data_IF_517234788419
#
_entry.id   IF_517234788419
#
_cell.length_a   1.000
_cell.length_b   1.000
_cell.length_c   1.000
_cell.angle_alpha   90.00
_cell.angle_beta   90.00
_cell.angle_gamma   90.00
#
_symmetry.space_group_name_H-M   'P 1'
#
loop_
_entity.id
_entity.type
_entity.pdbx_description
1 polymer ?
#
# COMPACT_ATOMS: atom_id res chain seq x y z
N UNK A 1 -2.83 32.98 51.11
CA UNK A 1 -1.73 32.82 50.64
C UNK A 1 -1.32 30.82 50.35
N UNK A 2 -2.46 30.39 49.51
CA UNK A 2 -2.70 29.12 49.56
C UNK A 2 -3.07 28.23 48.24
N UNK A 3 -3.06 29.59 47.37
CA UNK A 3 -3.13 29.28 46.01
C UNK A 3 -1.86 28.72 44.99
N UNK A 4 -0.85 29.02 45.09
CA UNK A 4 0.71 29.04 44.04
C UNK A 4 0.93 27.44 44.57
N UNK A 5 0.63 26.80 45.67
CA UNK A 5 1.30 25.66 45.19
C UNK A 5 0.42 24.30 44.40
N UNK A 6 -0.79 24.47 44.68
CA UNK A 6 -2.03 23.67 43.48
C UNK A 6 -1.16 23.61 41.86
N UNK A 7 -0.67 24.86 41.70
CA UNK A 7 -0.57 24.80 40.38
C UNK A 7 0.71 24.27 40.00
N UNK A 8 2.06 24.26 40.82
CA UNK A 8 2.82 23.97 40.56
C UNK A 8 3.17 22.37 40.27
N UNK A 9 2.20 21.72 41.31
CA UNK A 9 2.10 20.14 41.50
C UNK A 9 1.39 19.71 40.16
N UNK A 10 0.38 19.96 39.61
CA UNK A 10 -0.03 19.99 38.33
C UNK A 10 0.70 20.37 37.00
N UNK A 11 1.33 21.03 37.32
CA UNK A 11 2.47 21.02 35.50
C UNK A 11 3.42 20.49 36.09
N UNK A 12 3.93 19.69 37.16
CA UNK A 12 5.42 18.40 37.32
C UNK A 12 4.67 17.26 36.82
N UNK A 13 2.75 16.86 37.64
CA UNK A 13 2.60 15.59 36.79
C UNK A 13 2.73 15.67 35.46
N UNK A 14 1.91 16.76 34.48
CA UNK A 14 1.75 16.85 33.50
C UNK A 14 2.63 17.14 32.50
N UNK A 15 3.83 16.96 33.34
CA UNK A 15 5.46 16.95 32.25
C UNK A 15 5.88 15.50 32.97
N UNK A 16 5.07 14.38 33.57
CA UNK A 16 5.82 13.10 33.59
C UNK A 16 4.87 12.01 32.67
N UNK A 17 3.88 13.07 31.90
CA UNK A 17 3.11 11.82 31.27
C UNK A 17 3.28 12.08 29.49
N UNK A 18 4.33 13.03 29.41
CA UNK A 18 4.92 12.57 28.37
C UNK A 18 5.76 11.37 28.10
N UNK A 19 5.25 10.29 28.16
CA UNK A 19 5.59 8.63 27.69
C UNK A 19 6.68 9.27 26.54
N UNK A 20 7.51 9.29 26.50
CA UNK A 20 8.55 9.35 25.18
C UNK A 20 8.15 7.59 24.25
N UNK A 21 7.68 7.95 23.68
CA UNK A 21 7.33 7.25 22.70
C UNK A 21 8.58 6.11 22.85
N UNK A 22 8.82 4.84 23.08
CA UNK A 22 9.48 4.38 22.99
C UNK A 22 9.59 3.60 21.16
N UNK A 23 11.19 4.44 20.64
CA UNK A 23 10.99 4.46 19.27
C UNK A 23 12.76 3.98 19.23
N UNK A 24 12.21 2.52 19.37
CA UNK A 24 13.78 1.27 18.60
C UNK A 24 13.64 1.20 16.84
N UNK A 25 14.80 1.12 16.15
CA UNK A 25 15.10 0.71 15.37
C UNK A 25 15.52 -0.69 15.30
N UNK A 26 15.09 -1.39 14.11
CA UNK A 26 15.01 -2.83 13.81
C UNK A 26 15.63 -3.06 12.32
N UNK A 27 16.60 -3.72 11.98
CA UNK A 27 17.14 -4.08 10.61
C UNK A 27 16.29 -5.40 10.54
N UNK A 28 16.19 -5.61 9.18
CA UNK A 28 15.58 -7.08 8.47
C UNK A 28 16.55 -6.90 7.10
N UNK A 29 17.01 -8.38 6.82
CA UNK A 29 18.05 -8.45 5.23
C UNK A 29 17.92 -9.54 5.07
N UNK A 30 17.43 -9.73 3.95
CA UNK A 30 18.00 -10.96 3.32
C UNK A 30 19.51 -11.95 3.35
N UNK A 31 20.57 -11.71 4.11
CA UNK A 31 21.39 -11.58 4.26
C UNK A 31 21.52 -11.84 5.60
N UNK A 32 20.52 -11.42 6.69
CA UNK A 32 20.79 -11.43 8.16
C UNK A 32 20.59 -13.00 9.00
N UNK A 33 20.39 -13.01 9.96
CA UNK A 33 20.16 -14.32 10.91
C UNK A 33 18.76 -13.58 12.01
N UNK A 34 17.91 -14.62 11.84
CA UNK A 34 16.83 -14.36 13.03
C UNK A 34 17.18 -14.65 14.44
N UNK A 35 18.54 -15.32 14.76
CA UNK A 35 19.34 -14.91 15.87
C UNK A 35 19.80 -14.43 16.27
N UNK A 36 19.76 -13.35 15.71
CA UNK A 36 20.04 -11.93 16.13
C UNK A 36 19.68 -10.83 17.05
N UNK A 37 19.90 -9.94 17.55
CA UNK A 37 18.68 -8.91 18.61
C UNK A 37 17.79 -8.00 17.46
N UNK A 38 18.53 -8.13 16.24
CA UNK A 38 17.48 -7.06 14.71
C UNK A 38 17.92 -5.70 15.19
N UNK A 39 19.01 -5.45 16.21
CA UNK A 39 18.87 -3.72 16.52
C UNK A 39 19.84 -2.75 16.08
N UNK A 40 21.16 -3.48 15.13
CA UNK A 40 21.90 -3.16 14.08
C UNK A 40 21.87 -3.06 12.85
N UNK A 41 22.22 -2.46 11.97
CA UNK A 41 22.55 -3.24 10.71
C UNK A 41 23.10 -3.99 10.12
N UNK A 42 24.49 -4.56 11.02
CA UNK A 42 25.30 -5.35 11.01
C UNK A 42 25.01 -6.46 11.47
N UNK A 43 23.79 -6.70 12.39
CA UNK A 43 23.49 -8.03 13.08
C UNK A 43 22.06 -7.81 12.71
N UNK A 44 21.48 -7.81 11.44
CA UNK A 44 19.89 -7.91 10.99
C UNK A 44 18.99 -9.40 11.30
N UNK A 45 18.02 -8.93 11.19
CA UNK A 45 17.17 -10.37 11.26
C UNK A 45 17.27 -10.70 10.23
N UNK A 46 16.87 -12.18 9.49
CA UNK A 46 16.49 -12.62 8.09
C UNK A 46 14.92 -12.58 7.61
N UNK A 47 14.10 -13.33 8.94
CA UNK A 47 12.86 -13.18 8.01
C UNK A 47 11.95 -12.05 8.49
N UNK A 48 11.21 -10.96 7.27
CA UNK A 48 10.51 -10.20 6.92
C UNK A 48 9.17 -10.09 8.31
N UNK A 49 9.32 -10.99 8.82
CA UNK A 49 7.94 -11.47 10.01
C UNK A 49 8.80 -11.37 10.94
N UNK A 50 9.64 -11.62 11.38
CA UNK A 50 10.18 -11.89 12.46
C UNK A 50 9.89 -10.68 13.77
N UNK A 51 9.68 -11.22 15.04
CA UNK A 51 8.75 -10.05 15.49
C UNK A 51 7.37 -9.79 15.70
N UNK A 52 6.97 -10.27 14.51
CA UNK A 52 5.63 -10.17 14.75
C UNK A 52 4.11 -11.43 15.20
N UNK A 53 3.43 -10.98 15.86
CA UNK A 53 2.61 -11.66 16.84
C UNK A 53 1.64 -12.49 15.37
N UNK A 54 1.30 -14.10 15.51
CA UNK A 54 0.23 -14.57 14.84
C UNK A 54 -1.17 -15.17 15.86
N UNK A 55 -2.21 -15.06 15.31
CA UNK A 55 -3.06 -15.24 15.50
C UNK A 55 -3.39 -17.01 16.13
N UNK A 56 -3.99 -17.52 16.89
CA UNK A 56 -4.27 -19.09 16.51
C UNK A 56 -5.37 -19.21 15.46
N UNK A 57 -4.99 -20.74 15.25
CA UNK A 57 -6.26 -21.06 13.90
C UNK A 57 -7.20 -22.08 14.57
N UNK A 58 -7.87 -21.79 16.21
CA UNK A 58 -8.62 -22.51 16.77
C UNK A 58 -8.88 -22.03 18.02
N UNK A 59 -9.24 -22.37 18.93
CA UNK A 59 -9.33 -22.73 20.17
C UNK A 59 -8.39 -23.88 20.91
N UNK A 60 -7.55 -23.85 21.70
CA UNK A 60 -6.65 -24.41 22.88
C UNK A 60 -7.38 -24.74 23.88
N UNK A 61 -7.73 -25.78 24.16
CA UNK A 61 -7.65 -26.35 25.62
C UNK A 61 -6.44 -26.36 26.87
N UNK A 62 -6.54 -25.64 27.89
CA UNK A 62 -5.49 -25.87 28.95
C UNK A 62 -5.17 -27.50 29.08
N UNK A 63 -3.82 -27.78 29.19
CA UNK A 63 -2.98 -29.14 28.55
C UNK A 63 -2.77 -29.40 27.41
N UNK A 64 -3.02 -28.84 26.36
CA UNK A 64 -2.51 -28.79 25.30
C UNK A 64 -1.42 -28.60 24.99
N UNK A 65 -0.25 -29.83 23.87
CA UNK A 65 0.92 -29.35 24.24
C UNK A 65 1.02 -28.75 22.50
N UNK A 66 -0.09 -28.74 21.44
CA UNK A 66 0.05 -28.40 20.32
C UNK A 66 -0.93 -26.91 19.70
N UNK A 67 -0.19 -26.01 19.48
CA UNK A 67 -0.80 -24.44 19.26
C UNK A 67 -0.94 -24.61 17.70
N UNK A 68 -2.04 -24.55 17.49
CA UNK A 68 -2.34 -24.50 15.73
C UNK A 68 -2.48 -22.88 15.74
N UNK A 69 -1.79 -21.92 14.31
CA UNK A 69 -1.96 -20.63 14.32
C UNK A 69 -2.11 -20.64 12.72
N UNK A 70 -2.13 -19.22 12.22
CA UNK A 70 -2.32 -19.22 10.68
C UNK A 70 -1.35 -19.36 9.72
N UNK A 71 0.14 -19.04 10.81
CA UNK A 71 1.73 -18.85 10.13
C UNK A 71 2.39 -19.10 11.12
N UNK A 72 3.52 -19.41 11.36
CA UNK A 72 4.73 -19.53 12.02
C UNK A 72 6.10 -18.79 11.40
N UNK A 73 5.49 -18.03 9.94
CA UNK A 73 6.96 -17.66 9.54
C UNK A 73 7.69 -15.97 10.43
N UNK A 74 9.05 -16.33 10.46
CA UNK A 74 9.31 -15.54 11.18
C UNK A 74 9.65 -15.61 12.53
N UNK A 75 9.04 -16.79 13.12
CA UNK A 75 9.60 -17.49 14.46
C UNK A 75 10.97 -18.55 13.78
N UNK A 76 11.68 -18.49 15.16
CA UNK A 76 12.86 -19.50 15.01
C UNK A 76 12.21 -20.90 14.87
N UNK A 77 12.96 -22.19 14.60
CA UNK A 77 12.56 -23.56 14.63
C UNK A 77 11.95 -24.29 16.47
N UNK A 78 12.62 -23.44 17.14
CA UNK A 78 12.52 -23.52 18.10
C UNK A 78 13.10 -22.36 19.54
N UNK A 79 11.70 -22.47 20.30
CA UNK A 79 12.17 -21.19 21.09
C UNK A 79 11.43 -21.24 22.29
N UNK A 80 10.69 -19.81 22.54
CA UNK A 80 9.75 -19.53 23.22
C UNK A 80 8.79 -18.70 23.03
N UNK A 81 7.07 -19.10 22.88
CA UNK A 81 6.14 -18.07 22.89
C UNK A 81 5.33 -17.66 24.10
N UNK A 82 5.34 -16.43 23.95
CA UNK A 82 3.82 -15.50 25.02
C UNK A 82 2.72 -15.53 24.42
N UNK A 83 1.71 -16.36 25.32
CA UNK A 83 0.46 -16.47 24.91
C UNK A 83 -0.38 -15.66 26.30
N UNK A 84 -1.08 -15.52 26.34
CA UNK A 84 -1.83 -14.55 27.54
C UNK A 84 -0.96 -14.01 28.77
N UNK A 85 -0.41 -14.01 28.70
CA UNK A 85 0.98 -13.54 29.69
C UNK A 85 2.05 -14.39 30.05
N UNK A 86 1.57 -15.81 29.71
CA UNK A 86 2.74 -17.07 29.85
C UNK A 86 3.19 -17.11 29.11
N UNK A 87 4.36 -17.57 29.36
CA UNK A 87 5.72 -18.15 28.59
C UNK A 87 5.99 -19.70 28.36
N UNK A 88 5.82 -20.19 27.09
CA UNK A 88 5.55 -21.75 26.79
C UNK A 88 7.05 -22.07 25.68
N UNK A 89 7.82 -22.76 26.21
CA UNK A 89 8.93 -23.26 25.21
C UNK A 89 8.24 -23.89 24.08
N UNK A 90 8.47 -24.03 22.90
CA UNK A 90 8.31 -25.10 21.97
C UNK A 90 9.63 -25.46 21.29
N UNK A 91 9.48 -27.19 20.63
CA UNK A 91 10.56 -27.62 20.29
C UNK A 91 11.02 -27.63 19.06
N UNK A 92 9.54 -27.39 18.44
CA UNK A 92 9.61 -27.59 16.87
C UNK A 92 8.14 -27.28 16.35
N UNK A 93 8.20 -26.21 14.91
CA UNK A 93 6.62 -25.90 14.56
C UNK A 93 6.78 -26.38 13.42
N UNK A 94 5.66 -26.42 12.73
CA UNK A 94 5.03 -26.53 11.06
C UNK A 94 4.53 -25.24 10.75
N UNK A 95 4.18 -25.03 9.30
CA UNK A 95 4.22 -23.36 9.06
C UNK A 95 2.60 -23.02 10.06
N UNK A 96 2.12 -24.05 10.32
CA UNK A 96 1.03 -23.46 11.19
C UNK A 96 0.72 -24.15 12.35
N UNK A 97 1.45 -24.78 12.89
CA UNK A 97 1.75 -25.12 14.42
C UNK A 97 2.92 -24.91 15.10
N UNK A 98 3.12 -24.54 16.43
CA UNK A 98 3.87 -25.19 17.32
C UNK A 98 3.71 -26.35 18.09
N UNK A 99 5.10 -27.57 18.83
CA UNK A 99 4.58 -28.13 19.59
C UNK A 99 5.45 -27.34 20.45
N UNK A 100 4.54 -27.14 22.13
CA UNK A 100 5.04 -26.91 23.37
C UNK A 100 5.47 -28.03 23.76
N UNK A 101 6.43 -28.02 24.68
CA UNK A 101 7.47 -28.89 25.48
C UNK A 101 6.48 -29.11 27.02
N UNK A 102 5.96 -28.10 26.90
CA UNK A 102 4.28 -28.08 28.27
C UNK A 102 3.54 -27.85 27.94
N UNK A 103 2.03 -28.39 28.23
CA UNK A 103 0.66 -28.36 28.42
C UNK A 103 0.63 -26.77 28.54
N UNK A 104 -0.27 -26.44 27.74
CA UNK A 104 -0.91 -25.19 28.38
C UNK A 104 -1.28 -24.98 29.80
N UNK A 105 -1.39 -23.47 30.65
CA UNK A 105 -1.67 -23.53 32.22
C UNK A 105 -3.08 -22.99 31.71
N UNK A 106 -4.01 -22.57 30.53
CA UNK A 106 -5.38 -22.24 30.89
C UNK A 106 -5.96 -22.46 28.86
N UNK A 107 -7.17 -22.48 29.05
CA UNK A 107 -7.64 -21.78 27.78
C UNK A 107 -7.18 -21.07 26.78
N UNK A 108 -7.38 -20.60 25.43
CA UNK A 108 -6.73 -20.24 25.15
C UNK A 108 -8.38 -19.81 23.90
N UNK A 109 -8.59 -18.77 23.25
CA UNK A 109 -9.71 -18.35 22.31
C UNK A 109 -9.00 -18.23 20.67
N UNK A 110 -9.38 -18.68 19.87
CA UNK A 110 -9.28 -18.00 18.62
C UNK A 110 -8.75 -16.90 18.31
N UNK A 111 -9.24 -16.19 18.89
CA UNK A 111 -8.91 -14.70 18.64
C UNK A 111 -7.42 -14.73 19.41
N UNK A 112 -6.99 -15.10 20.38
CA UNK A 112 -5.69 -14.75 20.85
C UNK A 112 -4.67 -14.81 20.21
N UNK A 113 -3.36 -14.06 20.95
CA UNK A 113 -2.28 -13.76 20.00
C UNK A 113 -1.35 -14.38 20.75
N UNK A 114 -0.18 -15.00 19.83
CA UNK A 114 1.09 -15.56 20.17
C UNK A 114 1.87 -14.60 19.98
N UNK A 115 2.86 -14.20 20.88
CA UNK A 115 4.06 -13.27 20.42
C UNK A 115 5.04 -13.93 20.72
N UNK A 116 6.24 -13.47 19.62
CA UNK A 116 7.61 -14.57 20.04
C UNK A 116 8.24 -14.12 21.32
N UNK A 117 8.34 -15.19 22.25
CA UNK A 117 8.79 -14.86 23.57
C UNK A 117 10.73 -14.52 23.37
N UNK A 118 11.51 -15.08 22.59
CA UNK A 118 12.68 -15.05 22.24
C UNK A 118 13.20 -13.69 21.85
N UNK A 119 11.95 -12.30 21.19
CA UNK A 119 12.70 -11.15 21.31
C UNK A 119 11.70 -10.46 22.02
N UNK A 120 11.93 -8.95 21.87
CA UNK A 120 10.97 -8.05 21.74
C UNK A 120 10.57 -7.95 23.68
N UNK A 121 10.87 -8.79 24.63
CA UNK A 121 10.24 -8.89 25.71
C UNK A 121 9.34 -10.11 25.50
N UNK A 122 8.57 -10.85 24.38
CA UNK A 122 7.59 -10.87 24.18
C UNK A 122 6.42 -10.15 24.09
N UNK A 123 6.65 -8.59 23.19
CA UNK A 123 5.45 -8.02 23.45
C UNK A 123 4.79 -7.34 21.95
N UNK A 124 6.19 -7.96 20.90
CA UNK A 124 6.39 -8.12 19.86
C UNK A 124 6.35 -6.31 19.48
N UNK A 125 6.72 -5.53 18.07
CA UNK A 125 6.92 -4.00 18.29
C UNK A 125 5.89 -3.19 18.56
N UNK A 126 6.18 -1.81 18.79
CA UNK A 126 5.60 -1.17 19.42
C UNK A 126 5.53 0.18 19.30
N UNK A 127 4.71 1.17 19.82
CA UNK A 127 3.95 2.18 19.02
C UNK A 127 5.51 2.92 18.81
N UNK A 128 6.04 3.76 17.36
CA UNK A 128 7.14 4.45 16.94
C UNK A 128 8.12 3.62 16.84
N UNK A 129 7.93 2.54 16.43
CA UNK A 129 9.49 1.16 16.64
C UNK A 129 9.57 1.50 14.93
N UNK A 130 10.62 1.34 14.37
CA UNK A 130 11.34 1.67 12.71
C UNK A 130 12.01 0.20 12.26
N UNK A 131 11.40 -0.42 11.25
CA UNK A 131 11.61 -1.51 10.66
C UNK A 131 12.18 -1.23 9.63
N UNK A 132 13.56 -1.71 9.53
CA UNK A 132 14.41 -0.97 8.14
C UNK A 132 14.92 -2.00 7.51
N UNK A 133 14.02 -2.53 5.96
CA UNK A 133 13.75 -3.82 5.11
C UNK A 133 15.50 -3.44 4.06
N UNK A 134 16.38 -4.62 3.73
CA UNK A 134 17.33 -4.51 2.79
C UNK A 134 17.07 -5.75 1.88
N UNK A 135 16.78 -5.44 0.74
CA UNK A 135 17.32 -6.84 -0.02
C UNK A 135 16.02 -7.38 -0.24
N UNK A 136 16.23 -8.48 -1.54
CA UNK A 136 15.08 -9.38 -2.21
C UNK A 136 14.54 -10.39 -1.73
N UNK A 137 13.28 -10.24 -1.42
CA UNK A 137 12.82 -11.41 0.15
C UNK A 137 11.76 -12.32 -1.45
N UNK A 138 12.28 -13.33 -2.14
CA UNK A 138 11.90 -14.14 -3.12
C UNK A 138 11.10 -15.34 -2.19
N UNK A 139 9.82 -14.98 -2.63
CA UNK A 139 8.95 -16.31 -2.37
C UNK A 139 8.42 -16.25 -0.88
N UNK A 140 8.90 -14.91 -0.13
CA UNK A 140 8.41 -14.77 1.19
C UNK A 140 7.66 -13.28 1.06
N UNK A 141 6.64 -13.87 2.27
CA UNK A 141 5.52 -12.92 2.57
C UNK A 141 6.20 -11.96 4.42
N UNK A 142 5.65 -10.64 4.03
CA UNK A 142 5.72 -10.03 5.47
C UNK A 142 3.99 -10.26 5.90
N UNK A 143 4.08 -10.45 7.22
CA UNK A 143 2.90 -11.09 8.33
C UNK A 143 3.06 -9.65 8.91
N UNK A 144 2.17 -8.88 9.17
CA UNK A 144 2.02 -7.75 10.53
C UNK A 144 0.78 -7.80 11.44
N UNK A 145 1.01 -7.72 12.41
CA UNK A 145 -0.30 -7.92 13.55
C UNK A 145 -0.11 -6.83 14.74
N UNK A 146 0.81 -6.29 15.11
CA UNK A 146 1.23 -5.05 16.35
C UNK A 146 0.39 -3.56 15.54
N UNK A 147 -0.12 -2.91 16.56
CA UNK A 147 -0.20 -1.30 16.38
C UNK A 147 0.56 -0.06 16.85
N UNK A 148 0.56 0.72 16.38
CA UNK A 148 1.16 1.57 16.35
C UNK A 148 0.14 2.86 16.66
N UNK A 149 0.09 4.03 17.36
CA UNK A 149 -0.61 5.34 18.08
C UNK A 149 -0.81 6.12 16.80
N UNK A 150 -2.21 6.73 16.86
CA UNK A 150 -2.01 8.27 16.05
C UNK A 150 -1.12 8.99 15.73
N UNK A 151 -0.25 9.06 17.41
CA UNK A 151 1.26 9.74 16.68
C UNK A 151 2.37 9.25 17.09
N UNK A 152 2.01 8.17 17.04
CA UNK A 152 3.09 6.74 17.21
C UNK A 152 3.06 6.19 16.38
N UNK A 153 3.42 5.51 14.91
CA UNK A 153 3.19 4.65 13.88
C UNK A 153 3.57 3.80 13.95
N UNK A 154 3.51 2.43 13.32
CA UNK A 154 5.22 1.62 13.35
C UNK A 154 5.39 1.73 12.04
N UNK A 155 6.25 2.20 11.71
CA UNK A 155 6.85 2.50 10.47
C UNK A 155 7.80 1.11 9.98
N UNK A 156 7.45 0.45 9.14
CA UNK A 156 8.16 -0.34 7.91
C UNK A 156 9.16 0.40 6.83
N UNK A 157 10.33 0.19 6.63
CA UNK A 157 10.88 1.39 5.55
C UNK A 157 11.75 0.46 4.68
N UNK A 158 12.13 1.41 4.12
CA UNK A 158 13.77 0.31 2.97
C UNK A 158 14.56 1.34 4.02
N UNK A 159 15.79 0.68 4.11
CA UNK A 159 17.05 1.34 4.41
C UNK A 159 17.72 2.53 3.81
N UNK A 160 17.91 3.41 4.24
CA UNK A 160 18.48 4.42 3.21
C UNK A 160 19.55 4.10 1.77
N UNK A 161 19.23 4.73 1.11
CA UNK A 161 19.75 4.58 0.22
C UNK A 161 19.54 3.01 -0.84
N UNK A 162 18.68 2.51 -0.35
CA UNK A 162 17.86 0.69 -0.77
C UNK A 162 16.60 0.79 -1.20
N UNK A 163 16.21 0.03 -1.80
CA UNK A 163 14.84 -0.16 -2.05
C UNK A 163 14.74 -1.71 -1.81
N UNK A 164 13.90 -2.34 -0.64
CA UNK A 164 13.83 -3.66 -0.12
C UNK A 164 12.58 -4.05 -1.42
N UNK A 165 12.54 -5.19 -1.95
CA UNK A 165 12.16 -5.81 -2.83
C UNK A 165 11.30 -7.72 -2.57
N UNK A 166 9.84 -7.31 -2.18
CA UNK A 166 9.20 -8.42 -2.15
C UNK A 166 9.00 -9.22 -3.59
N UNK A 167 9.52 -10.42 -3.99
CA UNK A 167 9.10 -10.71 -5.16
C UNK A 167 8.61 -12.33 -4.91
N UNK A 168 7.02 -12.66 -5.17
CA UNK A 168 6.75 -13.97 -5.26
C UNK A 168 6.01 -13.99 -6.74
N UNK A 169 6.41 -15.61 -7.13
CA UNK A 169 6.95 -15.81 -8.29
C UNK A 169 5.92 -17.00 -8.31
N UNK A 170 4.40 -17.63 -8.89
CA UNK A 170 4.17 -19.08 -9.13
C UNK A 170 4.39 -19.24 -7.04
N UNK A 171 3.81 -19.41 -6.11
CA UNK A 171 4.06 -19.53 -4.92
C UNK A 171 2.47 -19.62 -4.45
N UNK A 172 2.11 -21.10 -4.05
CA UNK A 172 0.57 -21.35 -3.58
C UNK A 172 0.59 -20.93 -1.83
N UNK A 173 -0.52 -20.52 -1.56
CA UNK A 173 -0.75 -20.09 0.25
C UNK A 173 -0.97 -18.34 -0.22
N UNK A 174 -0.74 -17.69 -1.45
CA UNK A 174 -0.68 -16.31 -1.22
C UNK A 174 -1.88 -15.50 -1.27
N UNK A 175 -3.26 -16.18 -0.80
CA UNK A 175 -4.22 -15.43 -0.44
C UNK A 175 -4.90 -14.29 -0.16
N UNK A 176 -3.72 -14.16 0.72
CA UNK A 176 -3.71 -13.03 2.00
C UNK A 176 -3.20 -12.04 1.50
N UNK A 177 -2.09 -11.88 0.58
CA UNK A 177 -1.43 -10.84 0.13
C UNK A 177 -0.06 -11.11 0.53
N UNK A 178 0.80 -10.48 -0.16
CA UNK A 178 2.31 -9.98 -0.22
C UNK A 178 3.05 -10.22 1.01
N UNK A 179 2.34 -8.54 1.47
CA UNK A 179 1.75 -7.94 2.86
C UNK A 179 0.67 -7.97 3.07
N UNK A 180 0.71 -8.35 4.48
CA UNK A 180 -0.98 -8.84 4.94
C UNK A 180 -0.76 -8.55 5.97
N UNK A 181 -2.00 -8.08 6.68
CA UNK A 181 -1.73 -8.13 8.46
C UNK A 181 -3.06 -9.78 8.70
N UNK A 182 -2.41 -9.90 10.10
CA UNK A 182 -3.14 -10.86 10.45
C UNK A 182 -4.81 -10.27 11.65
N UNK A 183 -5.27 -10.36 10.54
CA UNK A 183 -6.89 -9.97 11.34
C UNK A 183 -8.04 -10.06 10.52
N UNK A 184 -9.21 -10.77 11.00
CA UNK A 184 -10.51 -10.48 10.91
C UNK A 184 -11.04 -11.29 11.96
N UNK A 185 -11.64 -10.52 13.42
CA UNK A 185 -12.05 -10.26 14.50
C UNK A 185 -11.97 -9.50 15.29
N UNK A 186 -13.21 -8.70 16.27
CA UNK A 186 -13.49 -7.75 16.43
C UNK A 186 -12.57 -7.40 18.18
N UNK A 187 -11.56 -7.66 18.57
CA UNK A 187 -10.66 -7.91 20.08
C UNK A 187 -9.48 -7.58 19.45
N UNK A 188 -8.86 -7.76 18.28
CA UNK A 188 -7.41 -6.64 17.76
C UNK A 188 -7.17 -6.86 16.60
N UNK A 189 -7.30 -5.51 16.45
CA UNK A 189 -6.94 -4.46 14.99
C UNK A 189 -5.86 -3.99 15.04
N UNK A 190 -5.03 -4.46 13.89
CA UNK A 190 -3.99 -4.04 13.68
C UNK A 190 -4.24 -2.40 13.03
N UNK A 191 -3.46 -1.17 13.46
CA UNK A 191 -3.41 0.06 13.43
C UNK A 191 -2.41 0.66 13.30
N UNK A 192 -2.48 1.94 12.58
CA UNK A 192 -1.85 3.03 12.89
C UNK A 192 0.05 2.20 12.27
N UNK A 193 0.04 2.20 10.98
CA UNK A 193 0.94 1.17 10.42
C UNK A 193 1.55 1.66 9.43
N UNK A 194 2.97 2.04 9.08
CA UNK A 194 2.71 3.21 7.99
C UNK A 194 3.87 1.71 7.01
N UNK A 195 3.86 1.51 5.44
CA UNK A 195 4.89 0.92 4.68
C UNK A 195 5.35 1.89 4.12
N UNK A 196 6.42 2.59 3.66
CA UNK A 196 7.32 3.46 2.59
C UNK A 196 8.41 2.86 1.73
N UNK A 197 8.34 3.44 0.99
CA UNK A 197 9.85 2.85 -0.16
C UNK A 197 9.93 1.52 -0.42
N UNK A 198 9.02 0.72 -0.34
CA UNK A 198 8.78 -0.94 -0.58
C UNK A 198 8.35 -1.23 -1.74
N UNK A 199 9.10 -2.34 -2.52
CA UNK A 199 8.38 -2.51 -4.01
C UNK A 199 7.87 -4.14 -3.83
N UNK A 200 6.82 -4.14 -4.25
CA UNK A 200 6.01 -5.59 -4.27
C UNK A 200 5.44 -6.36 -5.27
N UNK A 201 6.20 -7.47 -6.01
CA UNK A 201 6.01 -7.94 -6.92
C UNK A 201 5.10 -9.19 -6.68
N UNK A 202 3.70 -9.57 -7.11
CA UNK A 202 3.59 -10.91 -7.30
C UNK A 202 2.99 -11.57 -8.29
N UNK A 203 3.53 -12.65 -9.01
CA UNK A 203 3.09 -13.41 -10.57
C UNK A 203 2.80 -14.91 -10.18
N UNK A 204 1.32 -14.86 -10.46
CA UNK A 204 0.81 -15.86 -10.31
C UNK A 204 -0.06 -16.17 -11.28
N UNK A 205 0.50 -17.13 -12.27
CA UNK A 205 0.04 -17.92 -13.27
C UNK A 205 -0.82 -18.86 -13.49
N UNK A 206 -2.04 -18.99 -13.09
CA UNK A 206 -2.48 -20.61 -13.15
C UNK A 206 -2.54 -21.34 -11.38
N UNK A 207 -2.45 -20.60 -10.40
CA UNK A 207 -2.56 -20.89 -9.07
C UNK A 207 -3.61 -20.01 -8.23
N UNK A 208 -4.33 -19.53 -8.91
CA UNK A 208 -5.08 -18.81 -8.04
C UNK A 208 -5.10 -17.08 -8.05
N UNK A 209 -5.73 -16.28 -8.27
CA UNK A 209 -5.15 -14.94 -7.75
C UNK A 209 -5.20 -14.61 -6.25
N UNK A 210 -3.88 -14.08 -5.98
CA UNK A 210 -4.08 -13.70 -4.75
C UNK A 210 -3.59 -11.92 -4.38
N UNK A 211 -3.83 -10.67 -3.68
CA UNK A 211 -3.56 -9.47 -3.88
C UNK A 211 -2.08 -9.50 -3.42
N UNK A 212 -1.25 -8.23 -3.88
CA UNK A 212 0.02 -7.73 -3.75
C UNK A 212 0.15 -7.00 -2.56
N UNK A 213 -1.21 -6.65 -1.70
CA UNK A 213 -1.26 -5.78 -0.49
C UNK A 213 -2.70 -6.29 -0.22
N UNK A 214 -2.82 -7.58 1.03
CA UNK A 214 -4.15 -7.74 1.57
C UNK A 214 -4.08 -7.27 3.33
N UNK A 215 -5.70 -5.99 3.09
CA UNK A 215 -5.79 -6.03 4.57
C UNK A 215 -7.21 -6.60 4.58
N UNK A 216 -7.35 -7.07 5.75
CA UNK A 216 -8.60 -7.90 6.30
C UNK A 216 -8.66 -6.84 7.70
N UNK A 217 -9.70 -6.13 8.04
CA UNK A 217 -10.18 -5.73 9.00
C UNK A 217 -9.32 -4.32 9.90
N UNK A 218 -7.97 -4.38 9.15
CA UNK A 218 -7.10 -3.41 9.76
C UNK A 218 -7.40 -1.81 9.43
N UNK A 219 -7.10 -1.24 10.07
CA UNK A 219 -7.24 0.70 9.90
C UNK A 219 -6.05 1.46 9.77
N UNK A 220 -6.20 2.35 9.56
CA UNK A 220 -4.99 3.68 9.59
C UNK A 220 -3.91 3.23 9.29
N UNK A 221 -4.07 1.84 8.12
CA UNK A 221 -2.83 1.58 7.38
C UNK A 221 -2.03 2.74 6.52
N UNK A 222 -1.09 2.98 6.23
CA UNK A 222 -0.39 3.74 5.10
C UNK A 222 0.39 3.10 4.84
N UNK A 223 0.32 3.25 3.05
CA UNK A 223 1.20 2.66 2.29
C UNK A 223 1.94 3.58 1.14
N UNK A 224 2.86 4.62 1.38
CA UNK A 224 3.52 5.45 0.70
C UNK A 224 4.43 5.24 -0.14
N UNK A 225 4.89 5.60 -1.45
CA UNK A 225 5.82 5.45 -2.48
C UNK A 225 6.65 3.96 -2.70
N UNK A 226 5.17 3.39 -2.77
CA UNK A 226 5.04 1.97 -3.81
C UNK A 226 5.39 2.16 -4.86
N UNK A 227 6.05 0.79 -5.03
CA UNK A 227 5.98 0.23 -6.71
C UNK A 227 5.37 -1.19 -6.55
N UNK A 228 4.27 -1.35 -7.02
CA UNK A 228 2.77 -2.69 -6.20
C UNK A 228 2.51 -3.32 -8.18
N UNK A 229 3.34 -4.30 -8.28
CA UNK A 229 3.36 -4.79 -9.25
C UNK A 229 2.35 -6.81 -8.93
N UNK A 230 1.32 -6.70 -9.72
CA UNK A 230 0.62 -7.68 -9.31
C UNK A 230 -0.35 -8.11 -10.82
N UNK A 231 0.26 -9.69 -10.82
CA UNK A 231 -0.07 -10.19 -12.17
C UNK A 231 -0.52 -11.41 -12.13
N UNK A 232 -1.64 -12.37 -13.21
CA UNK A 232 -2.01 -13.66 -13.40
C UNK A 232 -2.40 -13.89 -14.33
N UNK A 233 -2.88 -14.87 -14.26
CA UNK A 233 -4.09 -15.30 -15.59
C UNK A 233 -5.24 -14.54 -15.78
N UNK A 234 -5.78 -15.03 -17.30
CA UNK A 234 -7.16 -14.59 -17.23
C UNK A 234 -8.14 -15.56 -16.37
N UNK A 235 -8.95 -14.04 -15.78
CA UNK A 235 -10.05 -15.02 -14.65
C UNK A 235 -9.77 -15.59 -13.06
N UNK A 236 -8.30 -15.49 -13.09
CA UNK A 236 -7.60 -15.61 -11.84
C UNK A 236 -6.55 -14.15 -11.77
N UNK A 237 -6.26 -13.41 -11.84
CA UNK A 237 -6.03 -12.15 -11.89
C UNK A 237 -5.39 -11.38 -10.25
N UNK A 238 -4.10 -10.70 -10.29
CA UNK A 238 -4.05 -10.52 -8.74
C UNK A 238 -4.51 -9.25 -8.86
N UNK A 239 -4.67 -8.71 -7.78
CA UNK A 239 -5.42 -7.31 -7.14
C UNK A 239 -4.24 -6.72 -6.15
N UNK A 240 -4.06 -5.39 -6.83
CA UNK A 240 -2.58 -5.17 -6.64
C UNK A 240 -3.04 -4.51 -5.03
N UNK A 241 -3.72 -3.93 -4.48
CA UNK A 241 -3.95 -3.54 -3.31
C UNK A 241 -5.44 -4.03 -2.75
N UNK A 242 -6.00 -4.40 -1.90
CA UNK A 242 -7.43 -5.22 -1.46
C UNK A 242 -7.06 -4.86 -0.26
N UNK A 243 -8.43 -4.24 0.21
CA UNK A 243 -9.22 -3.87 1.74
C UNK A 243 -10.34 -4.34 2.03
N UNK A 244 -10.13 -5.12 2.82
CA UNK A 244 -11.65 -5.76 3.42
C UNK A 244 -12.19 -5.36 4.94
N UNK A 245 -13.34 -4.83 4.96
CA UNK A 245 -13.72 -4.29 6.14
C UNK A 245 -13.13 -3.60 6.82
N UNK A 246 -11.79 -2.71 6.37
CA UNK A 246 -11.27 -2.14 7.03
C UNK A 246 -11.15 -0.13 6.44
N UNK A 247 -10.79 0.40 7.25
CA UNK A 247 -11.50 1.81 7.48
C UNK A 247 -10.30 3.01 7.36
N UNK A 248 -10.15 3.99 6.45
CA UNK A 248 -9.03 4.73 6.65
C UNK A 248 -7.69 4.35 6.18
N UNK A 249 -7.60 3.07 5.39
CA UNK A 249 -6.06 2.65 5.27
C UNK A 249 -5.93 3.60 3.53
N UNK A 250 -4.78 4.07 3.32
CA UNK A 250 -4.30 5.11 2.68
C UNK A 250 -3.11 4.28 1.64
N UNK A 251 -3.11 4.23 -0.13
CA UNK A 251 -2.16 4.45 -0.25
C UNK A 251 -1.63 5.98 -1.03
N UNK A 252 -0.47 6.08 -0.91
CA UNK A 252 -0.29 7.36 -1.61
C UNK A 252 0.91 6.88 -2.51
N UNK A 253 1.13 7.92 -3.44
CA UNK A 253 2.28 8.41 -3.84
C UNK A 253 3.14 7.31 -4.72
N UNK A 254 2.56 6.34 -4.53
CA UNK A 254 2.87 5.36 -5.46
C UNK A 254 2.60 4.91 -7.26
N UNK A 255 2.73 3.34 -7.47
CA UNK A 255 2.54 2.77 -8.82
C UNK A 255 2.07 1.69 -8.63
N UNK A 256 1.15 1.34 -8.88
CA UNK A 256 0.09 0.40 -8.94
C UNK A 256 -0.16 -0.69 -10.80
N UNK A 257 -0.36 -1.61 -10.80
CA UNK A 257 -0.06 -2.53 -11.64
C UNK A 257 -0.78 -3.83 -11.33
N UNK A 258 -1.66 -4.31 -11.88
CA UNK A 258 -2.80 -5.56 -12.20
C UNK A 258 -3.59 -5.99 -12.71
N UNK A 259 -3.21 -6.75 -13.15
CA UNK A 259 -2.90 -6.94 -15.03
C UNK A 259 -4.13 -8.21 -14.35
N UNK A 260 -5.37 -8.24 -15.56
CA UNK A 260 -6.30 -8.72 -14.84
C UNK A 260 -7.62 -9.04 -13.88
N UNK A 261 -6.91 -7.85 -13.24
CA UNK A 261 -7.64 -7.75 -12.09
C UNK A 261 -7.83 -5.97 -11.25
N UNK A 262 -8.35 -5.75 -10.50
CA UNK A 262 -7.99 -4.19 -9.71
C UNK A 262 -7.16 -3.90 -8.96
N UNK A 263 -6.52 -2.61 -9.56
CA UNK A 263 -5.70 -1.87 -8.76
C UNK A 263 -5.93 -1.45 -7.67
N UNK A 264 -7.07 -1.06 -7.03
CA UNK A 264 -7.23 -0.99 -6.18
C UNK A 264 -8.68 -1.44 -5.78
N UNK A 265 -8.95 -2.31 -4.81
CA UNK A 265 -10.19 -3.19 -4.57
C UNK A 265 -10.62 -2.78 -2.96
N UNK A 266 -11.61 -2.19 -3.06
CA UNK A 266 -12.01 -2.54 -1.42
C UNK A 266 -13.62 -3.34 -1.61
N UNK A 267 -13.81 -4.14 -0.40
CA UNK A 267 -14.64 -5.32 -0.06
C UNK A 267 -15.65 -5.11 1.32
N UNK A 268 -16.85 -5.03 0.93
CA UNK A 268 -17.66 -5.33 1.86
C UNK A 268 -16.88 -3.85 3.00
N UNK A 269 -18.03 -2.82 3.65
CA UNK A 269 -17.85 -1.82 3.77
C UNK A 269 -16.28 -1.08 4.41
N UNK A 270 -16.42 0.36 5.19
CA UNK A 270 -14.86 0.57 5.16
C UNK A 270 -14.40 1.88 3.99
N UNK A 271 -13.70 2.21 4.22
CA UNK A 271 -12.94 3.31 3.36
C UNK A 271 -11.28 3.11 2.91
N UNK A 272 -10.91 3.57 1.82
CA UNK A 272 -9.86 3.43 1.43
C UNK A 272 -9.48 4.72 0.40
N UNK A 273 -8.59 5.31 0.82
CA UNK A 273 -7.77 6.76 0.24
C UNK A 273 -6.63 6.12 -0.59
N UNK A 274 -7.10 7.10 -2.00
CA UNK A 274 -5.94 7.00 -2.35
C UNK A 274 -5.42 8.25 -3.26
N UNK A 275 -4.22 8.92 -2.94
CA UNK A 275 -3.53 10.19 -3.35
C UNK A 275 -2.61 9.91 -4.36
N UNK A 276 -2.02 10.74 -5.21
CA UNK A 276 -0.67 11.41 -5.95
C UNK A 276 -0.23 9.56 -6.56
N UNK A 277 -1.10 8.79 -6.79
CA UNK A 277 -1.11 7.40 -7.22
C UNK A 277 -1.55 7.27 -8.62
N UNK A 278 -0.55 6.38 -9.66
CA UNK A 278 -0.55 5.99 -10.43
C UNK A 278 -0.61 4.84 -10.62
N UNK A 279 -1.89 3.90 -11.23
CA UNK A 279 -2.89 3.17 -11.81
C UNK A 279 -2.50 2.72 -13.34
N UNK A 280 -2.22 1.49 -13.69
CA UNK A 280 -1.84 1.17 -15.24
C UNK A 280 -2.22 -0.51 -15.58
N UNK A 281 -2.53 -0.71 -16.75
CA UNK A 281 -2.46 -1.96 -16.80
C UNK A 281 -3.32 -2.52 -15.86
N UNK A 282 -4.55 -2.16 -15.08
CA UNK A 282 -5.57 -2.80 -14.25
C UNK A 282 -6.86 -2.91 -15.37
N UNK A 283 -6.91 -3.76 -15.12
CA UNK A 283 -8.52 -4.55 -15.70
C UNK A 283 -9.59 -2.93 -15.43
N UNK A 284 -9.54 -2.74 -13.93
CA UNK A 284 -10.32 -2.33 -13.73
C UNK A 284 -9.12 -1.20 -12.54
N UNK A 285 -9.24 0.02 -12.74
CA UNK A 285 -8.46 1.27 -11.86
C UNK A 285 -8.63 1.23 -10.25
N UNK A 286 -9.91 1.34 -10.06
CA UNK A 286 -10.61 1.32 -8.92
C UNK A 286 -12.19 0.30 -8.52
N UNK A 287 -12.05 -0.13 -7.44
CA UNK A 287 -13.11 -1.19 -7.47
C UNK A 287 -13.65 -1.31 -6.13
N UNK A 288 -15.21 -0.51 -5.92
CA UNK A 288 -15.87 -0.79 -4.80
C UNK A 288 -17.13 -1.35 -4.14
N UNK A 289 -16.48 -3.01 -3.66
CA UNK A 289 -18.14 -3.66 -3.88
C UNK A 289 -18.94 -3.65 -1.88
N UNK A 290 -19.95 -4.22 -2.32
CA UNK A 290 -20.60 -4.52 -0.92
C UNK A 290 -20.53 -3.62 0.27
N UNK A 291 -20.92 -1.99 -0.26
CA UNK A 291 -20.90 -0.72 0.84
C UNK A 291 -19.12 -0.46 1.23
N UNK A 292 -18.94 0.66 1.60
CA UNK A 292 -17.84 1.38 1.90
C UNK A 292 -17.79 2.82 0.78
N UNK A 293 -16.39 2.83 0.65
CA UNK A 293 -16.02 4.39 0.31
C UNK A 293 -14.48 4.58 -0.43
N UNK A 294 -14.22 4.10 -1.76
CA UNK A 294 -13.20 5.07 -1.89
C UNK A 294 -12.70 6.33 -2.61
N UNK A 295 -12.09 7.17 -1.54
CA UNK A 295 -11.92 8.40 -1.72
C UNK A 295 -10.58 8.47 -2.40
N UNK A 296 -10.44 8.91 -3.98
CA UNK A 296 -9.56 9.24 -4.55
C UNK A 296 -9.17 10.39 -5.01
N UNK A 297 -8.04 10.96 -5.13
CA UNK A 297 -7.60 12.50 -5.46
C UNK A 297 -6.36 11.92 -5.92
N UNK A 298 -5.60 13.05 -7.78
CA UNK A 298 -4.66 13.22 -8.02
C UNK A 298 -3.97 11.76 -8.45
N UNK A 299 -4.93 10.89 -9.19
CA UNK A 299 -4.71 9.75 -9.86
C UNK A 299 -4.58 9.91 -11.42
N UNK A 300 -3.63 9.05 -11.80
CA UNK A 300 -3.36 8.97 -13.30
C UNK A 300 -3.66 7.55 -13.61
N UNK A 301 -4.87 7.47 -14.29
CA UNK A 301 -5.36 6.28 -14.46
C UNK A 301 -5.04 5.74 -15.98
N UNK A 302 -4.25 4.35 -16.17
CA UNK A 302 -3.93 4.50 -17.83
C UNK A 302 -4.64 3.28 -17.72
N UNK A 303 -5.50 3.02 -19.09
CA UNK A 303 -5.98 1.80 -19.62
C UNK A 303 -4.54 1.24 -20.29
N UNK A 304 -4.44 -0.46 -19.96
CA UNK A 304 -3.38 -1.01 -20.80
C UNK A 304 -4.32 -2.51 -21.58
N UNK A 305 -3.44 -3.10 -22.69
CA UNK A 305 -4.01 -4.01 -23.26
C UNK A 305 -4.81 -5.05 -22.99
N UNK A 306 -4.97 -5.41 -20.62
CA UNK A 306 -5.17 -6.09 -19.91
C UNK A 306 -6.71 -5.92 -19.64
N UNK A 307 -6.83 -3.82 -19.96
CA UNK A 307 -8.19 -3.18 -19.40
C UNK A 307 -9.18 -3.57 -19.86
N UNK A 308 -10.41 -4.18 -19.13
CA UNK A 308 -11.70 -3.89 -19.18
C UNK A 308 -12.99 -1.95 -19.56
N UNK A 309 -11.31 -1.42 -19.40
CA UNK A 309 -11.61 0.37 -19.61
C UNK A 309 -12.58 0.97 -18.17
N UNK A 310 -12.84 0.17 -17.30
CA UNK A 310 -13.09 0.71 -15.94
C UNK A 310 -12.13 1.46 -15.21
N UNK A 311 -11.72 2.80 -15.60
CA UNK A 311 -11.14 3.53 -14.30
C UNK A 311 -11.69 3.40 -12.90
N UNK A 312 -13.28 3.41 -12.72
CA UNK A 312 -13.95 2.73 -11.69
C UNK A 312 -15.18 2.51 -12.14
N UNK A 313 -15.23 1.38 -10.72
CA UNK A 313 -16.09 0.32 -10.82
C UNK A 313 -16.99 0.11 -9.17
N UNK A 314 -18.14 0.27 -9.39
CA UNK A 314 -18.59 -0.26 -8.02
C UNK A 314 -20.27 -0.66 -8.31
N UNK A 315 -20.33 -1.22 -7.06
CA UNK A 315 -21.80 -2.28 -6.80
C UNK A 315 -22.14 -1.62 -5.35
N UNK A 316 -23.33 -1.34 -4.66
CA UNK A 316 -23.91 -0.76 -4.05
C UNK A 316 -22.80 0.07 -2.79
N UNK A 317 -21.98 1.18 -3.42
CA UNK A 317 -21.25 1.63 -2.61
C UNK A 317 -20.53 2.95 -3.38
N UNK A 318 -19.39 3.55 -2.53
CA UNK A 318 -19.37 4.87 -3.51
C UNK A 318 -17.94 4.97 -3.74
N UNK A 319 -17.42 5.79 -5.14
CA UNK A 319 -16.40 5.90 -4.99
C UNK A 319 -16.31 7.51 -5.44
N UNK A 320 -15.20 8.32 -5.37
CA UNK A 320 -14.88 9.73 -5.55
C UNK A 320 -13.86 9.58 -6.27
N UNK A 321 -13.63 10.41 -7.35
CA UNK A 321 -12.68 10.68 -7.82
C UNK A 321 -12.50 11.98 -8.53
N UNK A 322 -11.23 12.70 -7.53
CA UNK A 322 -11.46 13.65 -7.99
C UNK A 322 -10.01 14.26 -8.27
N UNK A 323 -9.69 15.07 -9.28
CA UNK A 323 -8.35 16.12 -9.23
C UNK A 323 -7.26 15.07 -10.31
N UNK A 324 -8.11 14.37 -11.09
CA UNK A 324 -7.51 13.08 -11.45
C UNK A 324 -7.42 12.84 -13.32
N UNK A 325 -6.85 12.15 -14.02
CA UNK A 325 -6.80 11.73 -14.87
C UNK A 325 -7.28 10.43 -15.58
N UNK A 326 -7.56 10.46 -16.73
CA UNK A 326 -7.84 9.11 -17.37
C UNK A 326 -7.56 9.25 -18.40
N UNK A 327 -6.53 8.12 -18.75
CA UNK A 327 -6.46 7.76 -20.04
C UNK A 327 -6.56 5.74 -20.87
N UNK A 328 -7.25 6.04 -21.78
CA UNK A 328 -7.69 4.87 -22.42
C UNK A 328 -6.91 4.38 -23.97
N UNK A 329 -6.75 3.30 -23.47
CA UNK A 329 -6.04 2.42 -24.88
C UNK A 329 -7.37 1.37 -25.53
N UNK A 330 -8.11 2.23 -26.45
CA UNK A 330 -9.46 1.06 -26.82
C UNK A 330 -8.76 0.02 -27.58
N UNK A 331 -8.15 -1.20 -27.40
CA UNK A 331 -7.80 -2.34 -27.45
C UNK A 331 -9.17 -3.26 -27.97
N UNK A 332 -10.33 -3.12 -28.35
CA UNK A 332 -10.94 -3.57 -28.98
C UNK A 332 -11.96 -3.43 -29.49
N UNK A 333 -12.67 -3.63 -30.76
CA UNK A 333 -14.01 -3.27 -31.22
C UNK A 333 -15.30 -3.20 -30.30
N UNK A 334 -14.81 -4.58 -29.24
CA UNK A 334 -15.99 -4.49 -28.10
C UNK A 334 -16.19 -3.20 -26.80
N UNK A 335 -14.85 -1.93 -27.36
CA UNK A 335 -14.74 -1.26 -25.86
C UNK A 335 -15.09 0.23 -26.24
N UNK A 336 -15.32 0.22 -27.77
CA UNK A 336 -15.73 2.11 -27.78
C UNK A 336 -16.94 2.34 -26.76
N UNK A 337 -17.76 1.58 -26.14
CA UNK A 337 -19.01 2.19 -25.80
C UNK A 337 -19.43 1.80 -24.57
N UNK A 338 -18.00 1.52 -23.82
CA UNK A 338 -17.62 1.41 -22.44
C UNK A 338 -17.84 2.85 -21.82
N UNK A 339 -18.56 3.09 -20.74
CA UNK A 339 -17.90 4.31 -19.90
C UNK A 339 -16.57 3.95 -19.05
N UNK A 340 -16.01 5.25 -18.77
CA UNK A 340 -14.81 5.19 -17.87
C UNK A 340 -15.20 5.15 -16.22
N UNK A 341 -16.14 4.90 -16.00
CA UNK A 341 -16.94 5.25 -14.55
C UNK A 341 -18.45 4.71 -15.29
N UNK A 342 -18.40 3.05 -14.03
CA UNK A 342 -19.45 2.18 -13.64
C UNK A 342 -19.82 2.37 -12.47
N UNK A 343 -21.10 2.46 -12.86
CA UNK A 343 -21.99 2.14 -11.06
C UNK A 343 -23.14 1.59 -11.57
N UNK A 344 -23.39 0.09 -10.70
CA UNK A 344 -24.55 -0.34 -10.42
C UNK A 344 -25.92 0.29 -9.67
N UNK A 345 -26.87 0.11 -10.16
CA UNK A 345 -27.80 0.69 -9.11
C UNK A 345 -27.88 0.86 -7.43
N UNK A 346 -27.54 2.01 -6.85
CA UNK A 346 -27.41 1.98 -5.37
C UNK A 346 -26.28 2.48 -4.98
N UNK A 347 -25.55 2.29 -6.33
CA UNK A 347 -23.94 2.79 -6.19
C UNK A 347 -23.54 4.22 -6.12
N UNK A 348 -22.39 4.79 -6.28
CA UNK A 348 -22.11 6.47 -6.86
C UNK A 348 -20.65 6.68 -7.14
N UNK A 349 -20.36 6.72 -8.56
CA UNK A 349 -18.93 7.11 -8.70
C UNK A 349 -19.32 8.49 -9.19
N UNK A 350 -18.70 9.26 -8.56
CA UNK A 350 -18.23 10.92 -9.08
C UNK A 350 -17.14 11.78 -8.80
N UNK A 351 -16.83 12.40 -9.36
CA UNK A 351 -15.47 13.44 -9.01
C UNK A 351 -15.05 14.07 -10.85
N UNK A 352 -14.09 15.06 -10.34
CA UNK A 352 -13.63 16.06 -11.38
C UNK A 352 -12.75 14.90 -11.97
N UNK A 353 -12.70 14.89 -13.02
CA UNK A 353 -11.71 14.29 -13.65
C UNK A 353 -11.55 14.45 -15.68
N UNK A 354 -10.11 14.83 -16.20
CA UNK A 354 -10.04 14.88 -17.14
C UNK A 354 -9.88 13.18 -17.97
N UNK A 355 -10.68 13.35 -19.30
CA UNK A 355 -10.25 11.81 -20.05
C UNK A 355 -9.91 12.02 -20.98
N UNK A 356 -9.17 10.51 -21.81
CA UNK A 356 -8.22 10.73 -23.15
C UNK A 356 -8.71 9.29 -23.18
N UNK A 357 -9.53 9.39 -24.62
CA UNK A 357 -9.55 8.36 -25.23
C UNK A 357 -8.70 8.15 -26.29
N UNK A 358 -7.55 7.45 -26.30
CA UNK A 358 -6.60 7.05 -27.94
C UNK A 358 -5.60 7.84 -27.37
N UNK A 359 -4.47 8.03 -27.67
CA UNK A 359 -2.95 8.51 -27.62
C UNK A 359 -2.07 7.90 -29.03
N UNK A 360 -2.84 6.27 -29.17
CA UNK A 360 -1.42 5.66 -30.56
C UNK A 360 -2.34 5.91 -31.74
N UNK A 361 -1.63 6.81 -32.47
CA UNK A 361 -1.94 7.09 -33.83
C UNK A 361 -2.92 8.04 -34.44
N UNK A 362 -2.15 9.34 -34.02
CA UNK A 362 -2.56 10.50 -34.84
C UNK A 362 -3.83 11.10 -35.56
N UNK A 363 -5.26 10.08 -34.24
CA UNK A 363 -6.77 10.62 -34.55
C UNK A 363 -7.14 10.75 -33.02
N UNK A 364 -7.08 12.13 -32.88
CA UNK A 364 -7.38 12.83 -31.47
C UNK A 364 -9.27 12.28 -32.11
N UNK A 365 -9.67 11.92 -31.04
CA UNK A 365 -11.45 11.12 -31.14
C UNK A 365 -11.78 11.04 -31.88
N UNK A 366 -11.76 10.04 -32.71
CA UNK A 366 -12.02 8.91 -34.13
C UNK A 366 -13.83 9.75 -33.89
N UNK A 367 -13.89 10.36 -35.26
CA UNK A 367 -15.61 10.70 -35.18
C UNK A 367 -16.85 9.66 -35.21
N UNK A 368 -17.05 8.62 -34.20
CA UNK A 368 -17.86 7.65 -33.54
C UNK A 368 -17.78 7.51 -31.96
N UNK A 369 -16.46 8.09 -31.33
CA UNK A 369 -16.96 8.57 -29.97
C UNK A 369 -17.90 9.40 -29.73
N UNK A 370 -18.51 8.62 -28.63
CA UNK A 370 -19.71 9.49 -27.51
C UNK A 370 -19.76 9.26 -26.19
N UNK A 371 -19.10 10.61 -25.79
CA UNK A 371 -18.74 10.12 -24.07
C UNK A 371 -20.65 9.38 -23.30
N UNK A 372 -20.23 8.46 -22.63
CA UNK A 372 -21.64 7.82 -21.78
C UNK A 372 -22.34 8.92 -21.29
N UNK A 373 -23.02 8.63 -20.31
CA UNK A 373 -23.76 9.08 -19.39
C UNK A 373 -23.09 10.06 -18.50
N UNK A 374 -22.22 9.22 -17.80
CA UNK A 374 -21.64 9.66 -16.61
C UNK A 374 -20.02 10.13 -17.12
N UNK A 375 -19.82 10.20 -18.35
CA UNK A 375 -17.90 10.46 -19.01
C UNK A 375 -18.33 11.87 -19.15
N UNK A 376 -18.74 13.02 -18.27
CA UNK A 376 -18.61 14.40 -19.11
C UNK A 376 -17.15 14.84 -18.30
N UNK A 377 -16.56 15.10 -19.44
CA UNK A 377 -15.11 15.66 -19.42
C UNK A 377 -15.24 17.11 -18.21
N UNK A 378 -14.34 17.14 -17.20
CA UNK A 378 -14.55 18.13 -16.74
C UNK A 378 -14.62 19.30 -17.50
N UNK A 379 -14.91 20.91 -16.50
CA UNK A 379 -14.98 21.99 -17.03
C UNK A 379 -14.33 22.43 -18.56
N UNK A 380 -12.64 21.93 -18.33
CA UNK A 380 -11.93 21.96 -19.27
C UNK A 380 -11.17 20.79 -20.06
N UNK A 381 -11.78 20.06 -20.64
CA UNK A 381 -11.76 19.02 -21.11
C UNK A 381 -11.94 19.18 -22.69
N UNK A 382 -11.26 20.35 -23.08
CA UNK A 382 -11.67 20.75 -24.84
C UNK A 382 -10.51 19.63 -25.43
N UNK A 383 -11.52 19.24 -26.53
CA UNK A 383 -10.50 18.46 -28.14
C UNK A 383 -9.79 19.50 -28.67
N UNK A 384 -8.37 19.04 -28.92
CA UNK A 384 -7.47 19.92 -29.55
C UNK A 384 -6.55 20.67 -29.15
N UNK A 385 -6.56 20.61 -28.05
CA UNK A 385 -5.64 21.81 -27.06
C UNK A 385 -4.44 20.59 -26.48
N UNK A 386 -3.33 19.87 -27.19
CA UNK A 386 -2.34 19.16 -26.49
C UNK A 386 -2.05 19.71 -25.26
N UNK A 387 -1.75 18.76 -24.53
CA UNK A 387 -0.62 18.84 -23.76
C UNK A 387 0.55 18.05 -24.08
N UNK A 388 1.87 18.34 -24.12
CA UNK A 388 2.58 17.72 -24.74
C UNK A 388 3.40 16.69 -23.89
N UNK A 389 3.13 15.48 -25.15
CA UNK A 389 3.03 13.95 -24.48
C UNK A 389 4.81 13.85 -24.21
N UNK A 390 5.25 13.42 -23.30
CA UNK A 390 6.45 12.68 -23.14
C UNK A 390 5.91 10.70 -23.16
N UNK A 391 6.29 11.22 -24.30
CA UNK A 391 5.97 9.39 -25.15
C UNK A 391 6.05 8.43 -23.93
N UNK A 392 5.07 7.31 -24.31
CA UNK A 392 4.89 6.22 -23.70
C UNK A 392 5.29 5.20 -23.59
N UNK A 393 6.77 4.42 -23.39
CA UNK A 393 7.26 3.16 -23.39
C UNK A 393 5.69 2.58 -23.03
N UNK A 394 5.13 1.96 -23.48
CA UNK A 394 3.56 1.20 -22.91
C UNK A 394 4.14 -0.26 -22.39
N UNK A 395 5.56 -0.50 -22.27
CA UNK A 395 6.17 -2.15 -21.41
C UNK A 395 6.39 -2.47 -20.24
N UNK A 396 6.68 -0.86 -19.53
CA UNK A 396 7.21 -0.80 -18.24
C UNK A 396 6.67 0.78 -17.82
N UNK A 397 6.23 0.67 -17.06
CA UNK A 397 5.69 1.89 -16.34
C UNK A 397 6.46 1.76 -14.65
N UNK A 398 7.54 1.18 -14.53
CA UNK A 398 8.08 1.08 -13.59
C UNK A 398 8.54 2.49 -12.42
N UNK A 399 8.34 2.36 -11.15
CA UNK A 399 8.60 4.10 -10.64
C UNK A 399 10.67 4.80 -11.20
N UNK A 400 11.50 4.11 -11.78
CA UNK A 400 12.61 4.58 -12.53
C UNK A 400 11.94 5.45 -14.06
N UNK A 401 11.32 4.86 -14.42
CA UNK A 401 10.85 5.49 -15.88
C UNK A 401 10.11 6.73 -15.59
N UNK A 402 10.54 8.21 -16.51
CA UNK A 402 10.21 9.64 -16.27
C UNK A 402 8.65 9.19 -17.65
N UNK A 403 8.44 8.64 -18.18
CA UNK A 403 7.66 8.88 -19.33
C UNK A 403 5.88 7.99 -18.91
N UNK A 404 5.99 8.76 -17.66
CA UNK A 404 4.65 9.28 -17.26
C UNK A 404 3.64 10.56 -18.49
N UNK A 405 2.50 10.24 -18.06
CA UNK A 405 1.53 11.42 -18.79
C UNK A 405 1.93 12.41 -17.43
N UNK A 406 2.42 13.58 -18.47
CA UNK A 406 2.46 14.48 -17.15
C UNK A 406 2.27 16.12 -17.86
N UNK A 407 1.47 17.16 -17.07
CA UNK A 407 1.79 17.99 -18.31
C UNK A 407 2.98 19.30 -17.80
N UNK A 408 3.19 20.05 -18.71
CA UNK A 408 3.88 21.04 -18.91
C UNK A 408 3.16 22.27 -17.64
N UNK A 409 3.87 22.66 -16.33
CA UNK A 409 3.31 23.94 -15.86
C UNK A 409 2.88 24.97 -16.81
N UNK A 410 2.68 24.86 -17.57
CA UNK A 410 2.36 26.29 -18.58
C UNK A 410 1.09 25.27 -18.75
N UNK A 411 0.75 24.77 -19.07
CA UNK A 411 -0.54 23.84 -19.71
C UNK A 411 -1.58 23.95 -18.86
N UNK A 412 -2.58 24.86 -19.94
CA UNK A 412 -3.68 24.49 -18.84
C UNK A 412 -4.92 23.74 -18.65
N UNK A 413 -4.28 22.19 -19.38
CA UNK A 413 -5.15 21.34 -19.25
C UNK A 413 -4.34 20.49 -17.39
N UNK A 414 -3.11 21.07 -17.14
CA UNK A 414 -2.63 20.68 -15.59
C UNK A 414 -3.92 21.69 -15.02
N UNK A 415 -4.29 22.27 -15.05
CA UNK A 415 -5.05 23.13 -13.42
C UNK A 415 -6.41 22.96 -14.02
N UNK A 416 -7.06 22.05 -15.05
CA UNK A 416 -8.08 22.09 -15.49
C UNK A 416 -9.22 21.17 -13.97
N UNK A 417 -9.00 21.15 -12.80
CA UNK A 417 -9.94 20.67 -12.26
C UNK A 417 -11.34 21.87 -11.75
N UNK A 418 -12.15 21.56 -11.24
CA UNK A 418 -13.39 22.31 -10.93
C UNK A 418 -12.78 23.65 -9.66
N UNK A 419 -11.88 23.70 -9.15
CA UNK A 419 -11.08 24.33 -8.40
C UNK A 419 -9.90 24.99 -9.16
N UNK A 420 -9.55 24.90 -10.15
CA UNK A 420 -8.45 25.53 -10.81
C UNK A 420 -6.78 24.82 -10.03
N UNK A 421 -7.04 23.56 -9.77
CA UNK A 421 -5.86 23.18 -9.12
C UNK A 421 -5.25 22.09 -9.63
N UNK A 422 -3.96 21.96 -9.41
CA UNK A 422 -3.45 20.81 -10.08
C UNK A 422 -4.17 19.16 -10.08
N UNK A 423 -4.11 18.71 -11.56
CA UNK A 423 -4.77 17.39 -11.50
C UNK A 423 -3.64 16.22 -11.88
N UNK A 424 -4.08 14.55 -11.57
CA UNK A 424 -3.30 13.62 -11.94
C UNK A 424 -2.11 13.36 -10.58
N UNK A 425 -1.05 12.53 -11.23
CA UNK A 425 -0.62 12.01 -9.95
C UNK A 425 0.81 12.66 -9.75
N UNK A 426 1.36 12.75 -10.91
CA UNK A 426 2.95 13.28 -10.83
C UNK A 426 2.99 15.39 -10.72
N UNK A 427 3.74 15.70 -9.98
CA UNK A 427 4.15 17.04 -10.57
C UNK A 427 4.36 16.90 -12.04
N UNK A 428 4.27 19.05 -12.14
CA UNK A 428 4.40 19.68 -13.78
C UNK A 428 5.65 19.14 -13.80
N UNK A 429 6.03 19.00 -15.31
CA UNK A 429 7.18 19.17 -15.74
C UNK A 429 7.27 20.45 -16.04
N UNK A 430 8.28 21.16 -15.05
CA UNK A 430 9.19 22.51 -15.80
C UNK A 430 9.72 22.18 -17.13
N UNK A 431 9.42 23.72 -17.58
CA UNK A 431 9.86 24.45 -19.18
C UNK A 431 10.58 24.04 -19.38
N UNK A 432 11.17 23.43 -20.69
CA UNK A 432 12.87 23.43 -21.36
C UNK A 432 13.55 24.87 -21.35
N UNK A 433 12.82 25.94 -20.92
CA UNK A 433 13.91 27.20 -20.84
C UNK A 433 14.79 27.26 -19.61
N UNK A 434 14.15 26.47 -18.55
CA UNK A 434 14.76 26.75 -17.00
C UNK A 434 15.73 26.36 -16.50
N UNK A 435 16.60 24.87 -17.25
CA UNK A 435 18.02 24.86 -16.92
C UNK A 435 19.35 25.48 -17.99
N UNK A 436 18.34 26.73 -18.49
CA UNK A 436 19.60 27.47 -18.63
C UNK A 436 20.10 28.65 -17.56
N UNK A 437 18.92 29.02 -16.50
CA UNK A 437 19.61 29.87 -15.94
C UNK A 437 20.23 29.61 -14.48
N UNK A 438 20.39 28.22 -14.28
CA UNK A 438 20.87 27.46 -13.40
C UNK A 438 22.23 27.30 -13.71
N UNK A 439 22.78 27.18 -14.83
CA UNK A 439 23.98 27.65 -15.25
C UNK A 439 24.57 28.58 -15.60
N UNK A 440 23.77 29.98 -15.95
CA UNK A 440 24.37 31.05 -15.54
C UNK A 440 24.69 31.91 -14.33
N UNK A 441 23.91 31.04 -13.65
CA UNK A 441 24.50 31.20 -11.96
C UNK A 441 25.53 30.25 -11.57
N UNK A 442 25.74 29.37 -12.23
CA UNK A 442 27.09 28.48 -11.67
C UNK A 442 28.62 28.87 -12.78
N UNK A 443 28.19 29.59 -13.73
CA UNK A 443 29.19 29.53 -14.62
C UNK A 443 29.46 31.69 -14.10
N UNK A 444 28.66 31.80 -13.47
CA UNK A 444 28.73 33.79 -12.76
C UNK A 444 29.49 33.42 -11.68
N UNK A 445 29.91 32.15 -10.82
CA UNK A 445 30.32 32.31 -9.77
C UNK A 445 32.13 31.85 -10.06
N UNK A 446 32.20 31.50 -11.32
CA UNK A 446 33.71 31.27 -11.67
C UNK A 446 35.31 32.18 -12.61
N UNK A 447 34.48 33.12 -12.54
CA UNK A 447 34.91 34.41 -13.55
C UNK A 447 35.51 35.55 -12.40
N UNK A 448 35.40 35.18 -11.66
CA UNK A 448 35.95 36.68 -10.22
C UNK A 448 36.34 35.65 -9.19
N UNK A 449 38.19 35.16 -10.01
CA UNK A 449 39.00 34.96 -9.28
C UNK A 449 40.35 34.91 -10.27
N UNK A 450 40.70 36.14 -10.64
CA UNK A 450 41.89 36.78 -11.07
C UNK A 450 41.97 38.52 -10.75
N UNK A 451 42.38 38.67 -9.98
CA UNK A 451 43.64 39.93 -9.63
C UNK A 451 43.88 39.31 -8.29
#
# INVERSE_FOLDING_TARGET
>A
MAIRNVILGAVLLALSLIGNAHAASYYISTSGDDTNNGTSPGAPWRSPSRGQGVRLNGAASAGSTTLSVRDTAGFLPSGSVRLNGALYNYSSKTDTSFSLDSGLVGDANDSDIIQDGTILGGTGFQPGDVINLTGTFNNEQLRFKASGTNSSNIIYQSAPGQRAFFNIVNRPGTSKGVIWNDGEGASTKSEFVTFSGIDVKIDQNGTGGGPAIGLSGANSITFDDMDIHATGSLGDGSIAFRNVKGSSNMVLNSVLRSRFAEGVRGDISGSTIVRNTVIWDSDVGLGQINGGTIDARNLTIIGGPASQLWAAHTENSTIMLNDSIIVGQPTGVWNLTRTALNSNAGATVSGDHNLFFDLSDDNYYGGNWSPGANDQPGANGQPGVDPEFVNMGLDDFSRGQDNWLRFLSSSPAAFASSTGSFIGAKDLVPEPGSFMLLVAAGVGAMARRRR
#
